data_IF_736673000579
#
_entry.id   IF_736673000579
#
_cell.length_a   1.000
_cell.length_b   1.000
_cell.length_c   1.000
_cell.angle_alpha   90.00
_cell.angle_beta   90.00
_cell.angle_gamma   90.00
#
_symmetry.space_group_name_H-M   'P 1'
#
loop_
_entity.id
_entity.type
_entity.pdbx_description
1 polymer ?
#
# COMPACT_ATOMS: atom_id res chain seq x y z
N UNK A 1 -17.35 15.08 -8.87
CA UNK A 1 -15.83 14.59 -9.19
C UNK A 1 -15.30 15.04 -7.99
N UNK A 2 -14.24 14.40 -7.59
CA UNK A 2 -13.60 14.19 -6.85
C UNK A 2 -12.31 15.38 -6.59
N UNK A 3 -12.17 16.37 -5.55
CA UNK A 3 -11.05 17.11 -6.32
C UNK A 3 -9.71 16.71 -5.04
N UNK A 4 -9.66 16.31 -6.52
CA UNK A 4 -7.58 15.26 -5.87
C UNK A 4 -6.84 16.27 -5.34
N UNK A 5 -6.50 17.57 -5.76
CA UNK A 5 -5.80 18.67 -5.08
C UNK A 5 -5.99 18.84 -3.31
N UNK A 6 -6.98 18.18 -3.49
CA UNK A 6 -7.63 18.58 -2.02
C UNK A 6 -7.18 17.56 -0.85
N UNK A 7 -6.66 16.30 -2.03
CA UNK A 7 -6.34 15.45 -1.24
C UNK A 7 -5.01 13.99 -1.57
N UNK A 8 -4.17 15.59 -2.25
CA UNK A 8 -2.66 15.26 -2.23
C UNK A 8 -2.30 16.00 -1.51
N UNK A 9 -1.66 15.00 -0.62
CA UNK A 9 -0.50 15.95 0.72
C UNK A 9 0.73 15.89 0.21
N UNK A 10 1.78 16.32 1.14
CA UNK A 10 3.30 16.12 0.84
C UNK A 10 3.85 14.77 1.06
N UNK A 11 3.61 13.88 1.74
CA UNK A 11 3.50 12.56 1.37
C UNK A 11 2.91 11.10 1.25
N UNK A 12 1.83 11.76 0.99
CA UNK A 12 0.80 10.36 0.65
C UNK A 12 -0.28 11.25 -0.24
N UNK A 13 -1.60 10.45 -0.43
CA UNK A 13 -2.90 10.63 -1.26
C UNK A 13 -3.69 10.40 -0.03
N UNK A 14 -4.45 11.10 0.45
CA UNK A 14 -5.25 11.05 1.74
C UNK A 14 -6.82 11.93 1.94
N UNK A 15 -7.63 11.10 1.96
CA UNK A 15 -9.06 12.06 1.51
C UNK A 15 -10.33 10.68 2.66
N UNK A 16 -11.04 11.81 2.80
CA UNK A 16 -12.36 10.71 3.51
C UNK A 16 -13.29 10.03 2.54
N UNK A 17 -13.23 8.61 2.28
CA UNK A 17 -14.31 7.66 1.87
C UNK A 17 -15.65 7.65 2.16
N UNK A 18 -16.48 8.16 1.14
CA UNK A 18 -16.23 8.28 -0.59
C UNK A 18 -16.33 9.35 -0.62
N UNK A 19 -16.32 10.55 -0.02
CA UNK A 19 -16.47 11.82 -0.82
C UNK A 19 -15.48 12.25 -1.20
N UNK A 20 -14.27 11.89 -0.80
CA UNK A 20 -12.97 12.24 -1.42
C UNK A 20 -12.36 11.67 -1.93
N UNK A 21 -11.97 10.30 -1.79
CA UNK A 21 -11.87 9.47 -1.93
C UNK A 21 -12.32 8.59 -2.47
N UNK A 22 -12.94 8.00 -4.01
CA UNK A 22 -13.84 7.30 -4.21
C UNK A 22 -13.35 5.95 -5.60
N UNK A 23 -13.31 5.21 -5.72
CA UNK A 23 -13.24 4.36 -6.54
C UNK A 23 -12.64 4.39 -7.99
N UNK A 24 -13.19 6.31 -8.64
CA UNK A 24 -12.86 6.36 -9.49
C UNK A 24 -11.71 7.82 -9.36
N UNK A 25 -11.76 8.01 -8.05
CA UNK A 25 -10.50 8.60 -7.84
C UNK A 25 -8.88 7.44 -7.90
N UNK A 26 -8.80 6.62 -7.19
CA UNK A 26 -8.10 5.50 -7.18
C UNK A 26 -7.73 4.81 -8.00
N UNK A 27 -8.71 4.72 -9.09
CA UNK A 27 -8.35 4.30 -10.37
C UNK A 27 -7.95 5.56 -11.46
N UNK A 28 -7.95 6.49 -11.21
CA UNK A 28 -7.17 7.52 -11.76
C UNK A 28 -5.44 7.63 -11.39
N UNK A 29 -5.73 7.15 -9.55
CA UNK A 29 -4.53 7.18 -9.30
C UNK A 29 -3.73 6.14 -9.53
N UNK A 30 -4.04 4.76 -10.37
CA UNK A 30 -3.30 3.90 -10.69
C UNK A 30 -3.25 3.88 -11.64
N UNK A 31 -3.95 4.74 -12.97
CA UNK A 31 -3.04 5.11 -14.44
C UNK A 31 -2.35 6.60 -14.31
N UNK A 32 -2.28 6.66 -13.21
CA UNK A 32 -1.27 7.78 -13.08
C UNK A 32 0.19 7.21 -12.42
N UNK A 33 0.20 6.33 -11.53
CA UNK A 33 1.37 5.41 -11.19
C UNK A 33 1.69 4.84 -12.30
N UNK A 34 1.06 4.26 -12.93
CA UNK A 34 1.51 3.48 -13.89
C UNK A 34 2.34 4.34 -14.90
N UNK A 35 1.47 5.68 -15.43
CA UNK A 35 2.79 6.10 -16.69
C UNK A 35 3.76 7.31 -15.41
N UNK A 36 3.64 7.34 -14.49
CA UNK A 36 4.62 8.13 -13.57
C UNK A 36 6.11 7.00 -13.73
N UNK A 37 5.39 5.84 -13.10
CA UNK A 37 6.39 4.64 -12.87
C UNK A 37 7.11 4.57 -14.14
N UNK A 38 6.60 4.00 -15.04
CA UNK A 38 6.97 3.79 -16.77
C UNK A 38 7.17 1.95 -15.90
N UNK A 39 7.39 1.59 -14.97
CA UNK A 39 7.08 0.55 -14.45
C UNK A 39 6.81 -1.12 -14.96
N UNK A 40 7.27 -2.08 -15.30
CA UNK A 40 6.37 -3.24 -16.05
C UNK A 40 5.65 -3.90 -15.19
N UNK A 41 5.83 -3.58 -13.50
CA UNK A 41 5.07 -4.52 -12.54
C UNK A 41 5.23 -3.80 -11.40
N UNK A 42 4.07 -3.68 -10.31
CA UNK A 42 4.04 -3.22 -9.03
C UNK A 42 3.92 -4.15 -8.49
N UNK A 43 3.69 -3.91 -6.85
CA UNK A 43 3.23 -4.13 -5.82
C UNK A 43 2.08 -3.53 -4.97
N UNK A 44 1.32 -3.93 -4.89
CA UNK A 44 -0.04 -3.34 -4.10
C UNK A 44 -0.51 -3.69 -2.54
N UNK A 45 -0.82 -3.10 -1.86
CA UNK A 45 -1.50 -3.85 -0.19
C UNK A 45 -2.54 -2.85 0.30
N UNK A 46 -3.26 -2.99 0.96
CA UNK A 46 -4.09 -2.53 2.12
C UNK A 46 -3.68 -2.71 3.40
N UNK A 47 -4.28 -1.86 4.55
CA UNK A 47 -4.46 -2.33 5.70
C UNK A 47 -5.76 -2.66 5.97
N UNK A 48 -6.03 -2.75 7.83
CA UNK A 48 -7.42 -3.57 7.94
C UNK A 48 -9.08 -2.57 7.81
N UNK A 49 -8.84 -1.42 7.07
CA UNK A 49 -9.45 -0.63 6.70
C UNK A 49 -10.36 -0.95 5.42
N UNK A 50 -12.60 -1.18 6.24
CA UNK A 50 -13.39 -1.68 5.50
C UNK A 50 -13.00 -1.19 3.51
N UNK A 51 -12.68 0.04 3.48
CA UNK A 51 -12.61 0.64 2.27
C UNK A 51 -11.06 0.27 1.35
N UNK A 52 -10.26 -0.03 2.39
CA UNK A 52 -9.07 -0.72 1.31
C UNK A 52 -9.68 -1.81 0.29
N UNK A 53 -10.12 -2.76 0.42
CA UNK A 53 -10.52 -4.13 -0.95
C UNK A 53 -11.04 -3.05 -2.36
N UNK A 54 -11.89 -2.25 -2.15
CA UNK A 54 -12.26 -1.15 -3.45
C UNK A 54 -11.39 -0.39 -3.96
N UNK A 55 -10.67 0.25 -3.09
CA UNK A 55 -10.03 1.39 -3.54
C UNK A 55 -8.49 0.56 -4.18
N UNK A 56 -8.23 -0.64 -3.93
CA UNK A 56 -7.36 -1.52 -4.23
C UNK A 56 -7.47 -1.86 -5.98
N UNK A 57 -8.71 -3.06 -5.58
CA UNK A 57 -9.05 -3.04 -6.92
C UNK A 57 -9.28 -2.29 -8.20
N UNK A 58 -10.03 -0.69 -7.63
CA UNK A 58 -9.57 0.32 -8.60
C UNK A 58 -8.82 0.80 -9.16
N UNK A 59 -7.64 0.69 -8.15
CA UNK A 59 -6.54 1.29 -8.42
C UNK A 59 -5.97 0.43 -9.29
N UNK A 60 -5.79 -0.90 -8.88
CA UNK A 60 -5.03 -2.15 -9.71
C UNK A 60 -5.28 -2.49 -11.34
N UNK A 61 -6.71 -1.81 -11.06
CA UNK A 61 -7.50 -1.90 -12.94
C UNK A 61 -7.03 -1.03 -13.49
N UNK A 62 -6.34 0.19 -12.97
CA UNK A 62 -5.91 1.52 -13.38
C UNK A 62 -4.44 0.93 -14.15
N UNK A 63 -3.75 0.50 -13.24
CA UNK A 63 -2.60 -0.08 -13.94
C UNK A 63 -2.43 -1.13 -14.80
N UNK A 64 -3.58 -2.22 -14.52
CA UNK A 64 -3.71 -3.29 -15.44
C UNK A 64 -4.23 -2.60 -16.78
N UNK A 65 -4.80 -1.68 -17.15
CA UNK A 65 -5.47 -1.33 -18.03
C UNK A 65 -4.52 -1.03 -18.98
N UNK A 66 -3.65 -0.02 -18.46
CA UNK A 66 -2.37 0.36 -19.24
C UNK A 66 -0.95 -0.56 -18.95
N UNK A 67 -0.92 -2.25 -19.14
CA UNK A 67 0.03 -2.97 -19.27
C UNK A 67 0.98 -3.33 -18.21
N UNK A 68 0.64 -2.59 -17.17
CA UNK A 68 1.52 -2.80 -15.87
C UNK A 68 1.06 -4.20 -14.79
N UNK A 69 1.79 -5.16 -14.95
CA UNK A 69 1.65 -6.11 -14.25
C UNK A 69 1.30 -6.02 -12.49
N UNK A 70 0.56 -6.40 -11.64
CA UNK A 70 0.12 -5.95 -10.71
C UNK A 70 0.37 -7.23 -9.30
N UNK A 71 1.48 -7.49 -8.65
CA UNK A 71 1.27 -8.18 -7.23
C UNK A 71 0.67 -7.40 -6.24
N UNK A 72 -0.52 -8.02 -5.88
CA UNK A 72 -1.17 -7.94 -4.60
C UNK A 72 -0.79 -8.51 -3.48
N UNK A 73 -0.42 -7.81 -2.62
CA UNK A 73 0.27 -8.69 -1.27
C UNK A 73 -1.49 -8.84 -0.26
N UNK A 74 -2.07 -7.95 -0.43
CA UNK A 74 -3.55 -8.33 0.22
C UNK A 74 -3.57 -7.79 1.39
N UNK A 75 -3.77 -7.90 2.58
CA UNK A 75 -4.08 -7.32 3.80
C UNK A 75 -2.41 -7.12 4.24
N UNK A 76 -2.01 -5.87 4.66
CA UNK A 76 -0.38 -6.06 5.22
C UNK A 76 0.16 -5.00 5.92
N UNK A 77 1.14 -4.85 6.54
CA UNK A 77 1.15 -3.31 7.26
C UNK A 77 2.17 -2.31 6.57
N UNK A 78 2.44 -1.35 6.02
CA UNK A 78 3.50 -0.04 5.40
C UNK A 78 4.52 -0.96 5.29
N UNK A 79 5.11 -1.24 6.59
CA UNK A 79 6.58 -2.24 6.42
C UNK A 79 6.85 -3.68 5.70
N UNK A 80 5.76 -4.16 5.65
CA UNK A 80 5.50 -5.27 4.75
C UNK A 80 5.48 -4.94 3.15
N UNK A 81 4.99 -3.96 3.07
CA UNK A 81 4.74 -3.48 1.36
C UNK A 81 6.06 -2.78 0.86
N UNK A 82 6.37 -2.41 2.06
CA UNK A 82 8.32 -1.61 1.38
C UNK A 82 9.39 -2.68 1.44
N UNK A 83 8.87 -3.92 2.28
CA UNK A 83 9.80 -4.93 2.18
C UNK A 83 9.35 -5.84 0.74
N UNK A 84 8.14 -6.22 0.55
CA UNK A 84 7.97 -6.54 -0.86
C UNK A 84 8.71 -5.45 -1.98
N UNK A 85 8.42 -3.87 -2.29
CA UNK A 85 8.95 -3.60 -2.80
C UNK A 85 10.11 -3.58 -3.05
N UNK A 86 11.36 -3.70 -1.78
CA UNK A 86 12.47 -4.00 -1.72
C UNK A 86 13.03 -5.13 -1.76
N UNK A 87 12.21 -6.20 -2.19
CA UNK A 87 12.80 -7.86 -2.45
C UNK A 87 12.31 -7.92 -4.07
N UNK A 88 11.40 -7.55 -4.51
CA UNK A 88 11.02 -7.48 -6.01
C UNK A 88 11.64 -6.39 -6.74
N UNK A 89 11.85 -5.21 -6.14
CA UNK A 89 12.97 -4.33 -7.20
C UNK A 89 11.52 -3.73 -7.73
N UNK A 90 10.24 -3.27 -7.09
CA UNK A 90 9.29 -2.97 -7.77
C UNK A 90 8.44 -1.65 -7.38
N UNK A 91 7.90 -0.58 -7.84
CA UNK A 91 7.19 0.47 -7.16
C UNK A 91 5.98 -0.16 -6.57
N UNK A 92 5.78 0.79 -5.43
CA UNK A 92 5.05 0.28 -4.44
C UNK A 92 3.80 0.95 -4.59
N UNK A 93 2.44 0.55 -3.97
CA UNK A 93 1.73 1.63 -3.07
C UNK A 93 0.62 0.77 -2.42
N UNK A 94 0.29 1.36 -0.91
CA UNK A 94 -0.08 0.58 -0.02
C UNK A 94 -1.40 2.20 0.63
N UNK A 95 -2.38 1.16 0.35
CA UNK A 95 -3.78 1.86 1.30
C UNK A 95 -3.75 1.36 2.39
N UNK A 96 -3.89 2.87 2.66
CA UNK A 96 -3.97 3.23 4.58
C UNK A 96 -4.18 4.68 4.65
N UNK A 97 -5.07 4.98 5.73
CA UNK A 97 -4.70 6.53 6.46
C UNK A 97 -3.93 6.43 7.69
N UNK A 98 -2.97 5.22 8.20
CA UNK A 98 -2.32 5.53 9.34
C UNK A 98 -3.41 5.60 11.16
N UNK A 99 -3.24 6.30 11.58
CA UNK A 99 -4.13 6.60 12.55
C UNK A 99 -5.09 7.37 12.01
N UNK A 100 -5.37 8.02 11.37
CA UNK A 100 -6.78 8.79 10.89
C UNK A 100 -7.63 7.93 11.27
N UNK A 101 -9.18 8.64 11.48
CA UNK A 101 -10.47 7.84 11.68
C UNK A 101 -10.79 6.88 10.72
N UNK A 102 -11.78 5.99 10.94
CA UNK A 102 -12.20 5.08 10.31
C UNK A 102 -12.66 5.75 8.68
N UNK A 103 -13.65 6.33 8.78
CA UNK A 103 -13.36 7.13 7.51
C UNK A 103 -12.58 7.36 6.39
N UNK A 104 -11.25 7.55 6.97
CA UNK A 104 -10.41 7.64 5.93
C UNK A 104 -9.64 6.85 5.11
N UNK A 105 -9.32 7.22 4.00
CA UNK A 105 -7.92 6.21 3.54
C UNK A 105 -7.00 6.82 2.90
N UNK A 106 -6.32 6.34 2.21
CA UNK A 106 -4.94 7.29 1.26
C UNK A 106 -4.46 5.91 0.65
N UNK A 107 -3.43 6.68 -0.55
CA UNK A 107 -2.23 5.56 -0.82
C UNK A 107 -1.03 6.25 -0.73
N UNK A 108 -0.09 5.83 -0.48
CA UNK A 108 0.99 5.93 0.48
C UNK A 108 2.34 4.99 -1.23
N UNK A 109 2.71 5.87 -1.63
CA UNK A 109 3.45 5.19 -2.57
C UNK A 109 5.17 5.14 -2.55
N UNK A 110 5.84 4.38 -3.03
CA UNK A 110 7.34 4.03 -2.95
C UNK A 110 7.82 4.04 -4.93
N UNK A 111 9.19 4.41 -5.06
CA UNK A 111 9.66 3.75 -6.45
C UNK A 111 10.32 2.58 -5.71
N UNK A 112 10.82 1.51 -6.53
CA UNK A 112 11.60 0.72 -6.74
C UNK A 112 12.78 0.48 -5.71
N UNK A 113 12.57 -0.50 -4.57
CA UNK A 113 13.12 -0.11 -3.62
C UNK A 113 13.02 0.82 -2.44
N UNK A 114 11.49 0.68 -2.12
CA UNK A 114 10.93 1.55 -1.01
C UNK A 114 11.21 2.76 -1.03
N UNK A 115 12.10 3.45 -2.17
CA UNK A 115 11.89 5.31 -1.78
C UNK A 115 11.15 5.45 -2.52
N UNK A 116 11.06 6.13 -1.14
CA UNK A 116 9.41 7.13 -1.23
C UNK A 116 9.35 8.16 -1.75
N UNK A 117 7.99 8.38 -2.50
CA UNK A 117 7.44 9.68 -3.05
C UNK A 117 6.82 10.56 -2.56
N UNK A 118 7.12 11.72 -2.85
CA UNK A 118 6.64 12.75 -2.44
C UNK A 118 5.87 13.62 -3.39
N UNK A 119 5.52 14.88 -2.57
CA UNK A 119 5.16 16.42 -3.65
C UNK A 119 5.95 16.74 -5.03
N UNK A 120 7.70 16.53 -4.07
CA UNK A 120 8.35 17.21 -4.97
C UNK A 120 9.26 16.44 -5.97
N UNK A 121 8.87 14.71 -5.88
CA UNK A 121 9.50 13.62 -6.34
C UNK A 121 8.00 12.53 -6.98
N UNK A 122 7.02 13.11 -7.24
CA UNK A 122 6.41 12.30 -8.10
C UNK A 122 4.78 12.64 -7.72
N UNK A 123 4.21 12.82 -6.44
CA UNK A 123 3.24 12.96 -6.51
C UNK A 123 2.27 14.44 -7.17
N UNK A 124 3.24 15.42 -7.36
CA UNK A 124 2.88 16.10 -8.21
C UNK A 124 1.81 15.88 -9.70
N UNK A 125 3.08 15.23 -10.30
CA UNK A 125 2.94 14.76 -12.00
C UNK A 125 1.83 13.33 -11.97
N UNK A 126 1.46 12.45 -10.47
CA UNK A 126 1.27 11.74 -10.59
C UNK A 126 -0.62 12.88 -10.21
N UNK A 127 -0.83 13.47 -9.82
CA UNK A 127 -2.07 14.64 -9.61
C UNK A 127 -2.17 15.20 -10.99
N UNK A 128 -1.51 15.59 -11.86
CA UNK A 128 -1.89 16.24 -12.91
C UNK A 128 -2.44 14.69 -13.72
N UNK A 129 -1.67 13.69 -14.13
CA UNK A 129 -2.07 12.92 -14.76
C UNK A 129 -3.38 12.10 -14.58
N UNK A 130 -3.79 11.65 -13.08
CA UNK A 130 -5.15 11.42 -12.46
C UNK A 130 -6.19 12.37 -12.82
N UNK A 131 -5.97 13.84 -12.16
CA UNK A 131 -7.01 15.16 -12.74
C UNK A 131 -7.30 14.59 -14.41
N UNK A 132 -6.13 14.58 -15.41
CA UNK A 132 -6.57 14.49 -17.04
C UNK A 132 -7.80 13.20 -17.05
N UNK A 133 -7.11 11.94 -16.07
CA UNK A 133 -7.92 10.83 -16.50
C UNK A 133 -9.22 11.03 -15.99
N UNK A 134 -9.95 11.68 -14.61
CA UNK A 134 -10.74 12.21 -14.11
C UNK A 134 -11.63 12.99 -15.13
N UNK A 135 -11.04 13.62 -15.65
CA UNK A 135 -11.54 15.17 -17.11
C UNK A 135 -12.05 14.05 -18.39
N UNK A 136 -11.74 12.81 -17.74
CA UNK A 136 -11.77 12.46 -19.23
C UNK A 136 -10.69 12.44 -20.71
N UNK A 137 -9.68 12.62 -19.99
CA UNK A 137 -8.72 13.02 -20.84
C UNK A 137 -7.74 11.92 -20.37
N UNK A 138 -7.78 10.27 -20.67
CA UNK A 138 -7.43 9.19 -19.96
C UNK A 138 -6.54 8.89 -21.82
N UNK A 139 -4.95 8.28 -20.43
CA UNK A 139 -4.18 8.17 -21.87
C UNK A 139 -4.49 7.08 -22.46
N UNK A 140 -4.02 6.61 -23.79
CA UNK A 140 -4.94 5.75 -24.36
C UNK A 140 -4.25 4.02 -23.68
N UNK A 141 -5.17 3.28 -23.22
CA UNK A 141 -4.17 2.24 -22.45
C UNK A 141 -3.28 0.82 -23.65
N UNK A 142 -3.35 0.23 -23.07
CA UNK A 142 -2.14 -0.37 -23.85
C UNK A 142 -2.62 -1.65 -24.59
N UNK A 143 -2.37 -2.11 -25.42
CA UNK A 143 -3.25 -3.28 -26.22
C UNK A 143 -2.90 -4.48 -26.09
N UNK A 144 -2.69 -4.54 -24.64
CA UNK A 144 -2.28 -5.30 -24.15
C UNK A 144 -2.55 -5.88 -22.09
N UNK A 145 -3.49 -6.09 -21.65
CA UNK A 145 -3.32 -5.68 -20.08
C UNK A 145 -2.30 -6.28 -19.42
N UNK A 146 -2.03 -5.97 -18.56
CA UNK A 146 -1.20 -6.62 -17.34
C UNK A 146 -2.12 -7.58 -16.69
N UNK A 147 -1.57 -8.40 -16.20
CA UNK A 147 -1.76 -9.21 -14.99
C UNK A 147 -1.75 -9.32 -13.56
N UNK A 148 -3.18 -9.68 -12.71
CA UNK A 148 -2.50 -9.56 -11.54
C UNK A 148 -2.87 -10.92 -10.81
N UNK A 149 -1.56 -11.28 -10.17
CA UNK A 149 -0.91 -12.15 -9.36
C UNK A 149 -1.32 -11.80 -7.63
N UNK A 150 -2.14 -13.00 -6.52
CA UNK A 150 -2.10 -12.56 -5.31
C UNK A 150 -0.88 -12.90 -4.82
N UNK A 151 -0.39 -12.58 -4.04
CA UNK A 151 0.50 -13.59 -3.00
C UNK A 151 0.89 -12.85 -1.62
N UNK A 152 1.14 -14.02 -0.83
CA UNK A 152 1.17 -13.82 1.02
C UNK A 152 2.83 -13.70 1.36
N UNK A 153 2.99 -12.73 1.71
CA UNK A 153 4.60 -12.14 2.43
C UNK A 153 4.80 -12.38 3.65
N UNK A 154 3.52 -12.49 4.46
CA UNK A 154 4.11 -12.53 5.68
C UNK A 154 4.78 -13.41 6.69
N UNK A 155 5.19 -14.47 6.52
CA UNK A 155 6.09 -15.41 7.00
C UNK A 155 7.09 -14.92 6.20
N UNK A 156 7.81 -14.55 5.48
CA UNK A 156 9.25 -14.43 4.59
C UNK A 156 9.53 -12.54 5.36
N UNK A 157 8.59 -11.73 5.39
CA UNK A 157 8.43 -10.84 6.16
C UNK A 157 9.21 -10.94 6.95
N UNK A 158 8.44 -11.74 7.85
CA UNK A 158 8.60 -12.09 9.48
C UNK A 158 10.34 -12.39 9.77
N UNK A 159 10.83 -13.31 8.54
CA UNK A 159 11.66 -14.21 8.71
C UNK A 159 13.08 -13.38 8.49
N UNK A 160 12.30 -11.93 7.81
CA UNK A 160 13.47 -10.79 7.46
C UNK A 160 13.58 -10.23 8.42
N UNK A 161 12.31 -9.78 9.08
CA UNK A 161 12.66 -8.56 10.67
C UNK A 161 12.98 -9.47 11.59
N UNK A 162 13.49 -10.76 11.69
CA UNK A 162 14.01 -11.56 12.73
C UNK A 162 15.51 -11.57 12.93
N UNK A 163 16.29 -11.68 11.54
CA UNK A 163 17.23 -11.19 11.51
C UNK A 163 18.04 -9.95 11.52
N UNK A 164 17.16 -9.27 12.04
CA UNK A 164 17.71 -7.97 12.61
C UNK A 164 18.23 -8.10 14.52
N UNK A 165 17.77 -9.01 14.71
CA UNK A 165 18.15 -9.17 15.87
C UNK A 165 18.85 -10.40 16.29
N UNK A 166 19.64 -10.14 17.15
CA UNK A 166 20.81 -11.61 17.73
C UNK A 166 19.58 -12.20 18.54
N UNK A 167 18.46 -13.00 18.50
CA UNK A 167 17.76 -13.75 19.44
C UNK A 167 18.15 -13.88 21.04
N UNK A 168 19.48 -14.51 20.75
CA UNK A 168 20.13 -15.24 21.78
C UNK A 168 20.55 -14.20 22.96
N UNK A 169 21.46 -13.03 22.51
CA UNK A 169 21.60 -11.67 23.38
C UNK A 169 20.30 -11.21 24.07
N UNK A 170 18.93 -11.63 23.72
CA UNK A 170 17.95 -11.33 24.07
C UNK A 170 17.39 -11.70 25.91
N UNK A 171 17.62 -11.10 26.84
CA UNK A 171 17.28 -11.16 28.35
C UNK A 171 15.08 -11.89 28.14
N UNK A 172 15.01 -12.37 29.18
CA UNK A 172 13.57 -12.76 29.50
C UNK A 172 13.26 -11.33 29.73
N UNK A 173 11.98 -10.82 28.71
CA UNK A 173 11.45 -9.88 29.64
C UNK A 173 9.67 -9.88 29.61
N UNK A 174 8.70 -9.52 30.25
CA UNK A 174 7.33 -9.70 30.42
C UNK A 174 6.83 -8.60 29.28
N UNK A 175 6.67 -8.67 27.82
CA UNK A 175 5.97 -7.47 26.91
C UNK A 175 4.50 -7.25 27.05
N UNK A 176 3.72 -6.44 27.19
CA UNK A 176 2.63 -6.46 26.92
C UNK A 176 2.17 -5.69 25.27
N UNK A 177 1.55 -6.18 24.50
CA UNK A 177 1.47 -5.07 23.14
C UNK A 177 0.05 -5.00 23.00
N UNK A 178 -0.04 -3.69 22.87
CA UNK A 178 -1.68 -3.22 23.05
C UNK A 178 -1.53 -2.95 21.30
N UNK A 179 -1.96 -3.55 20.39
CA UNK A 179 -1.99 -2.94 18.93
C UNK A 179 -3.34 -2.61 18.17
N UNK A 180 -4.37 -1.96 19.05
CA UNK A 180 -5.16 -1.41 19.14
C UNK A 180 -6.12 -2.26 17.88
N UNK A 181 -6.79 -1.91 17.36
CA UNK A 181 -7.25 -2.26 15.91
C UNK A 181 -6.57 -2.57 14.59
N UNK A 182 -4.97 -1.77 15.00
CA UNK A 182 -4.30 -1.61 13.91
C UNK A 182 -3.52 -3.17 12.89
N UNK A 183 -2.76 -3.04 12.27
CA UNK A 183 -2.04 -4.14 11.81
C UNK A 183 -1.33 -4.99 12.57
N UNK A 184 -0.37 -4.57 13.81
CA UNK A 184 0.17 -5.12 14.77
C UNK A 184 -0.71 -6.34 15.25
N UNK A 185 -1.76 -6.22 15.07
CA UNK A 185 -2.51 -7.36 15.48
C UNK A 185 -2.34 -8.79 14.30
N UNK A 186 -2.11 -8.60 13.27
CA UNK A 186 -1.71 -9.76 12.43
C UNK A 186 -0.15 -10.10 12.21
N UNK A 187 0.84 -8.52 12.37
CA UNK A 187 2.12 -8.94 12.40
C UNK A 187 2.85 -9.61 13.32
N UNK A 188 2.35 -8.97 14.88
CA UNK A 188 2.98 -9.38 15.83
C UNK A 188 3.24 -11.00 16.09
N UNK A 189 1.61 -11.26 16.47
CA UNK A 189 1.71 -12.67 16.75
C UNK A 189 2.81 -13.47 15.85
N UNK A 190 3.09 -13.65 14.51
CA UNK A 190 3.88 -13.93 13.40
C UNK A 190 5.33 -13.56 14.00
N UNK A 191 5.52 -12.57 14.29
CA UNK A 191 6.67 -12.47 14.19
C UNK A 191 7.44 -12.86 16.00
N UNK A 192 6.63 -12.67 16.14
CA UNK A 192 6.44 -13.33 18.51
C UNK A 192 6.31 -14.66 18.95
N UNK A 193 5.79 -15.56 17.88
CA UNK A 193 5.46 -16.78 17.75
C UNK A 193 6.67 -17.74 18.38
N UNK A 194 8.00 -17.44 18.17
CA UNK A 194 9.42 -17.69 18.58
C UNK A 194 9.69 -17.66 20.08
N UNK A 195 8.89 -16.44 20.31
CA UNK A 195 8.99 -15.99 22.33
C UNK A 195 8.02 -16.47 22.91
N UNK A 196 6.90 -17.74 22.84
CA UNK A 196 6.01 -18.15 23.65
C UNK A 196 4.88 -16.59 23.94
N UNK A 197 4.68 -16.22 22.69
CA UNK A 197 2.95 -15.50 23.09
C UNK A 197 1.75 -16.21 23.87
N UNK A 198 1.75 -15.87 24.94
CA UNK A 198 0.32 -16.20 25.64
C UNK A 198 -0.75 -15.31 25.41
N UNK A 199 -1.65 -15.32 24.28
CA UNK A 199 -2.74 -14.25 24.45
C UNK A 199 -4.05 -14.61 25.41
N UNK A 200 -3.67 -13.59 26.54
CA UNK A 200 -4.97 -13.32 27.22
C UNK A 200 -6.09 -13.89 26.76
N UNK A 201 -6.85 -15.25 26.98
CA UNK A 201 -8.02 -15.63 26.80
C UNK A 201 -9.23 -14.76 27.25
N UNK A 202 -9.76 -13.56 26.76
CA UNK A 202 -10.94 -12.78 27.42
C UNK A 202 -12.33 -13.89 27.24
#
# INVERSE_FOLDING_TARGET
MPDLNAIVKAYDIRGIVPEQLDASAAYAFGVAFAKFTGARAIVVAHDMRPSGPELVDAFQRGALAHGVDVTNVGLASSDLLYYASGKFNMPGAMFTASHNPAQYNGIKCCLAGARSIGIDNGLRDMLVIATAVLDGNEPTPAAKAGTLNHINLLSEFVDHVVKFIQADTLRPLKIVADTANGMGGLVVPAAVSYTHLTLPTT
#
